data_IF_000972260376
#
_entry.id   IF_000972260376
#
_cell.length_a   1.000
_cell.length_b   1.000
_cell.length_c   1.000
_cell.angle_alpha   90.00
_cell.angle_beta   90.00
_cell.angle_gamma   90.00
#
_symmetry.space_group_name_H-M   'P 1'
#
loop_
_entity.id
_entity.type
_entity.pdbx_description
1 polymer ?
#
# COMPACT_ATOMS: atom_id res chain seq x y z
N UNK A 1 8.98 -12.09 -19.26
CA UNK A 1 10.20 -11.28 -20.65
C UNK A 1 9.41 -12.32 -22.38
N UNK A 2 9.57 -13.64 -21.96
CA UNK A 2 9.29 -14.52 -23.34
C UNK A 2 8.09 -14.23 -23.40
N UNK A 3 7.52 -14.60 -22.62
CA UNK A 3 5.56 -14.78 -22.89
C UNK A 3 5.18 -13.46 -23.40
N UNK A 4 5.66 -12.15 -23.40
CA UNK A 4 4.90 -11.08 -24.12
C UNK A 4 5.98 -11.00 -25.66
N UNK A 5 6.78 -11.26 -26.00
CA UNK A 5 7.52 -11.77 -26.99
C UNK A 5 6.52 -12.60 -28.12
N UNK A 6 5.81 -13.45 -27.80
CA UNK A 6 5.02 -14.36 -28.61
C UNK A 6 3.87 -13.75 -29.12
N UNK A 7 3.15 -13.32 -27.72
CA UNK A 7 2.08 -12.22 -27.77
C UNK A 7 1.84 -11.06 -29.11
N UNK A 8 3.06 -10.33 -28.74
CA UNK A 8 3.32 -9.24 -29.61
C UNK A 8 3.56 -9.71 -30.87
N UNK A 9 4.22 -10.68 -31.20
CA UNK A 9 5.16 -11.37 -32.92
C UNK A 9 3.21 -11.76 -33.48
N UNK A 10 1.95 -12.80 -32.41
CA UNK A 10 1.14 -12.82 -33.10
C UNK A 10 0.75 -11.58 -34.08
N UNK A 11 0.20 -11.00 -33.01
CA UNK A 11 -0.49 -9.96 -33.17
C UNK A 11 -0.17 -8.95 -34.49
N UNK A 12 1.33 -8.56 -34.55
CA UNK A 12 1.96 -8.18 -35.97
C UNK A 12 1.65 -8.84 -37.14
N UNK A 13 1.43 -10.59 -37.25
CA UNK A 13 1.55 -11.66 -38.28
C UNK A 13 -0.20 -11.84 -38.21
N UNK A 14 -1.00 -11.41 -37.46
CA UNK A 14 -2.28 -11.31 -38.13
C UNK A 14 -3.00 -10.08 -38.96
N UNK A 15 -1.81 -9.09 -38.15
CA UNK A 15 -2.46 -7.88 -39.42
C UNK A 15 -1.60 -7.76 -40.82
N UNK A 16 -0.39 -8.53 -40.37
CA UNK A 16 0.24 -8.97 -42.13
C UNK A 16 -0.38 -9.63 -42.79
N UNK A 17 -0.90 -10.60 -41.73
CA UNK A 17 -1.89 -12.03 -42.96
C UNK A 17 -3.48 -11.14 -43.26
N UNK A 18 -4.35 -10.07 -42.53
CA UNK A 18 -5.04 -9.06 -43.07
C UNK A 18 -4.96 -7.96 -43.90
N UNK A 19 -3.74 -7.67 -44.09
CA UNK A 19 -3.35 -6.48 -45.04
C UNK A 19 -2.92 -7.01 -46.57
N UNK A 20 -2.29 -8.47 -46.33
CA UNK A 20 -2.33 -8.84 -47.97
C UNK A 20 -3.40 -9.05 -48.80
N UNK A 21 -4.53 -9.03 -48.55
CA UNK A 21 -5.65 -9.73 -49.84
C UNK A 21 -5.76 -7.59 -50.27
N UNK A 22 -5.44 -7.00 -49.78
CA UNK A 22 -5.69 -5.86 -50.45
C UNK A 22 -4.34 -5.45 -51.55
N UNK A 23 -2.76 -5.79 -50.76
CA UNK A 23 -1.55 -5.43 -51.28
C UNK A 23 -1.50 -6.70 -52.57
N UNK A 24 -2.11 -7.70 -52.23
CA UNK A 24 -2.28 -8.66 -53.40
C UNK A 24 -2.84 -8.04 -54.98
N UNK A 25 -4.12 -7.77 -54.44
CA UNK A 25 -5.00 -6.99 -55.47
C UNK A 25 -4.02 -5.79 -55.74
N UNK A 26 -3.66 -5.33 -55.32
CA UNK A 26 -2.86 -3.86 -56.09
C UNK A 26 -1.39 -4.42 -57.02
N UNK A 27 -0.86 -5.26 -56.68
CA UNK A 27 -0.36 -6.15 -57.63
C UNK A 27 -0.54 -6.91 -58.38
N UNK A 28 -1.76 -7.51 -58.50
CA UNK A 28 -2.34 -8.36 -59.45
C UNK A 28 -3.02 -7.33 -61.18
N UNK A 29 -3.67 -5.97 -60.11
CA UNK A 29 -4.24 -4.86 -61.19
C UNK A 29 -2.48 -4.39 -61.70
N UNK A 30 -1.57 -3.86 -61.42
CA UNK A 30 -0.22 -3.41 -61.15
C UNK A 30 0.63 -4.27 -62.69
N UNK A 31 -0.12 -5.37 -62.38
CA UNK A 31 0.64 -6.60 -63.40
C UNK A 31 -0.26 -6.86 -64.59
N UNK A 32 -1.45 -6.65 -64.55
CA UNK A 32 -2.22 -6.67 -65.67
C UNK A 32 -2.31 -5.51 -66.58
N UNK A 33 -1.82 -4.53 -65.98
CA UNK A 33 -1.95 -3.05 -66.60
C UNK A 33 -0.20 -3.40 -67.50
N UNK A 34 0.94 -3.56 -66.79
CA UNK A 34 1.43 -3.94 -67.40
C UNK A 34 1.77 -5.20 -68.99
N UNK A 35 0.80 -6.21 -68.67
CA UNK A 35 0.53 -6.82 -69.40
C UNK A 35 -0.38 -6.22 -70.54
N UNK A 36 -1.32 -5.64 -70.11
CA UNK A 36 -2.20 -5.19 -71.24
C UNK A 36 -2.34 -4.06 -71.94
N UNK A 37 -1.08 -3.11 -71.39
CA UNK A 37 -0.86 -1.72 -71.76
C UNK A 37 -0.11 -1.55 -73.15
N UNK A 38 0.74 -2.44 -73.24
CA UNK A 38 2.03 -2.22 -74.34
C UNK A 38 2.50 -3.30 -75.20
N UNK A 39 1.58 -3.08 -76.37
CA UNK A 39 1.81 -4.15 -77.52
C UNK A 39 3.19 -4.03 -77.95
N UNK A 40 3.80 -3.17 -77.82
CA UNK A 40 5.31 -2.85 -78.16
C UNK A 40 6.17 -3.65 -77.12
N UNK A 41 6.22 -4.66 -75.84
CA UNK A 41 6.77 -5.15 -75.42
C UNK A 41 6.25 -6.52 -74.83
N UNK A 42 5.08 -6.93 -75.97
CA UNK A 42 4.83 -8.74 -76.03
C UNK A 42 5.67 -8.99 -76.43
N UNK A 43 7.19 -9.14 -77.44
CA UNK A 43 8.23 -9.54 -77.50
C UNK A 43 8.75 -9.96 -76.79
N UNK A 44 9.31 -9.20 -75.83
CA UNK A 44 9.92 -8.86 -74.50
C UNK A 44 9.44 -9.14 -73.18
N UNK A 45 8.36 -9.52 -72.79
CA UNK A 45 7.63 -10.20 -71.66
C UNK A 45 8.32 -11.42 -71.53
N UNK A 46 9.05 -12.02 -70.57
CA UNK A 46 9.24 -13.27 -69.95
C UNK A 46 7.61 -14.13 -69.49
N UNK A 47 7.03 -14.62 -69.95
CA UNK A 47 5.85 -15.49 -69.46
C UNK A 47 6.05 -16.08 -68.63
N UNK A 48 7.76 -17.10 -68.34
CA UNK A 48 8.09 -17.71 -67.18
C UNK A 48 7.75 -16.36 -65.86
N UNK A 49 8.09 -15.19 -65.85
CA UNK A 49 8.97 -14.60 -65.37
C UNK A 49 7.30 -13.86 -64.47
N UNK A 50 6.32 -13.74 -65.50
CA UNK A 50 5.19 -13.44 -64.93
C UNK A 50 4.28 -14.63 -63.98
N UNK A 51 4.49 -15.96 -64.82
CA UNK A 51 3.56 -16.80 -63.96
C UNK A 51 4.10 -16.77 -62.50
N UNK A 52 5.76 -16.82 -62.69
CA UNK A 52 6.27 -16.70 -61.43
C UNK A 52 5.52 -15.99 -60.53
N UNK A 53 5.62 -14.51 -60.70
CA UNK A 53 5.00 -13.41 -59.62
C UNK A 53 3.30 -14.02 -59.62
N UNK A 54 3.06 -14.59 -60.71
CA UNK A 54 1.81 -14.53 -60.02
C UNK A 54 1.34 -16.01 -59.11
N UNK A 55 2.26 -16.48 -58.89
CA UNK A 55 2.37 -17.82 -58.22
C UNK A 55 3.00 -17.33 -56.96
N UNK A 56 3.56 -16.41 -56.64
CA UNK A 56 4.30 -15.86 -55.45
C UNK A 56 3.15 -15.03 -54.49
N UNK A 57 2.41 -14.40 -55.54
CA UNK A 57 1.05 -13.69 -54.96
C UNK A 57 0.01 -14.32 -54.93
N UNK A 58 -0.39 -15.41 -55.31
CA UNK A 58 -1.00 -16.61 -54.90
C UNK A 58 -0.41 -17.46 -53.62
N UNK A 59 0.58 -17.64 -53.30
CA UNK A 59 0.83 -18.34 -52.74
C UNK A 59 1.26 -17.44 -51.58
N UNK A 60 1.44 -16.45 -51.23
CA UNK A 60 1.23 -15.23 -50.29
C UNK A 60 -0.30 -15.06 -49.86
N UNK A 61 -1.54 -15.34 -50.52
CA UNK A 61 -2.90 -14.87 -49.74
C UNK A 61 -2.97 -16.64 -49.48
N UNK A 62 -2.28 -18.10 -49.90
CA UNK A 62 -2.70 -19.11 -49.39
C UNK A 62 -1.77 -19.08 -47.96
N UNK A 63 -0.43 -18.65 -47.70
CA UNK A 63 -0.04 -19.08 -46.51
C UNK A 63 -0.63 -17.72 -45.94
N UNK A 64 -1.32 -16.55 -45.89
CA UNK A 64 -2.21 -15.77 -44.56
C UNK A 64 -3.05 -15.74 -44.85
N UNK A 65 -3.81 -16.76 -45.28
CA UNK A 65 -5.39 -17.39 -45.37
C UNK A 65 -4.91 -18.81 -44.09
N UNK A 66 -3.85 -19.12 -44.41
CA UNK A 66 -3.50 -20.67 -43.90
C UNK A 66 -3.19 -19.98 -41.69
N UNK A 67 -2.71 -19.00 -42.28
CA UNK A 67 -2.28 -17.96 -40.82
C UNK A 67 -3.52 -17.31 -39.94
N UNK A 68 -4.39 -16.75 -40.40
CA UNK A 68 -5.60 -16.62 -40.38
C UNK A 68 -6.62 -17.63 -39.94
N UNK A 69 -6.31 -18.86 -40.27
CA UNK A 69 -7.47 -20.03 -40.42
C UNK A 69 -6.79 -21.12 -39.06
N UNK A 70 -5.64 -20.48 -38.27
CA UNK A 70 -5.00 -21.23 -37.16
C UNK A 70 -3.73 -22.52 -37.89
N UNK A 71 -3.93 -22.63 -39.06
CA UNK A 71 -3.44 -24.01 -39.43
C UNK A 71 -1.87 -24.08 -39.63
N UNK A 72 -1.65 -23.04 -39.77
CA UNK A 72 0.16 -22.82 -39.13
C UNK A 72 0.39 -23.21 -37.43
N UNK A 73 1.46 -24.26 -37.31
CA UNK A 73 1.55 -24.62 -35.99
C UNK A 73 2.42 -23.58 -35.18
N UNK A 74 3.38 -23.28 -36.06
CA UNK A 74 4.42 -22.39 -36.04
C UNK A 74 4.60 -21.21 -36.60
N UNK A 75 4.72 -19.68 -35.77
CA UNK A 75 5.42 -18.38 -36.25
C UNK A 75 6.18 -18.52 -36.47
N UNK A 76 7.56 -18.53 -36.91
CA UNK A 76 8.73 -18.63 -37.68
C UNK A 76 8.46 -18.91 -38.59
N UNK A 77 8.03 -20.26 -39.24
CA UNK A 77 7.28 -20.60 -40.44
C UNK A 77 6.50 -20.17 -40.68
N UNK A 78 5.51 -19.73 -41.11
CA UNK A 78 4.70 -18.56 -41.49
C UNK A 78 6.10 -17.16 -42.07
N UNK A 79 6.60 -16.79 -41.07
CA UNK A 79 7.43 -15.59 -41.64
C UNK A 79 8.10 -15.83 -42.52
N UNK A 80 8.68 -17.26 -42.36
CA UNK A 80 9.98 -17.58 -43.28
C UNK A 80 9.13 -17.58 -44.68
N UNK A 81 7.97 -18.31 -44.51
CA UNK A 81 7.98 -18.45 -46.15
C UNK A 81 6.93 -17.42 -46.75
N UNK A 82 6.52 -16.47 -45.88
CA UNK A 82 5.57 -14.85 -46.41
C UNK A 82 6.60 -13.88 -46.69
N UNK A 83 7.94 -14.11 -46.03
CA UNK A 83 9.03 -13.20 -46.37
C UNK A 83 10.06 -13.88 -47.36
N UNK A 84 9.83 -15.09 -47.79
CA UNK A 84 10.58 -15.71 -49.01
C UNK A 84 9.88 -15.05 -50.09
N UNK A 85 7.89 -15.08 -50.43
CA UNK A 85 7.45 -14.87 -50.82
C UNK A 85 7.54 -13.58 -51.29
N UNK A 86 7.39 -12.99 -50.66
CA UNK A 86 7.45 -11.41 -50.68
C UNK A 86 9.15 -11.02 -51.61
N UNK A 87 9.90 -11.41 -50.46
CA UNK A 87 11.09 -11.10 -51.87
C UNK A 87 11.20 -12.00 -52.94
N UNK A 88 10.88 -12.94 -53.33
CA UNK A 88 10.72 -13.62 -54.73
C UNK A 88 9.91 -12.57 -55.67
N UNK A 89 8.63 -11.76 -55.38
CA UNK A 89 7.95 -10.78 -56.07
C UNK A 89 8.50 -9.55 -56.23
N UNK A 90 9.53 -8.90 -55.01
CA UNK A 90 10.59 -8.01 -55.27
C UNK A 90 11.52 -8.24 -56.38
N UNK A 91 12.06 -9.48 -56.66
CA UNK A 91 12.72 -9.97 -57.45
C UNK A 91 12.67 -10.38 -59.12
N UNK A 92 11.09 -10.35 -58.90
CA UNK A 92 10.64 -10.05 -60.24
C UNK A 92 10.19 -8.68 -60.79
N UNK A 93 9.73 -8.35 -60.08
CA UNK A 93 9.20 -7.11 -60.69
C UNK A 93 10.83 -5.99 -61.28
N UNK A 94 11.77 -6.33 -59.96
CA UNK A 94 13.13 -6.15 -60.65
C UNK A 94 13.81 -6.43 -61.29
N UNK A 95 13.70 -7.70 -61.53
CA UNK A 95 14.63 -8.21 -62.88
C UNK A 95 13.65 -8.21 -64.48
N UNK A 96 12.06 -7.65 -63.87
CA UNK A 96 11.42 -7.44 -65.11
C UNK A 96 12.02 -5.94 -65.63
N UNK A 97 11.81 -4.88 -64.82
CA UNK A 97 12.68 -3.50 -64.63
C UNK A 97 13.76 -3.25 -65.49
N UNK A 98 14.84 -4.31 -65.02
CA UNK A 98 15.97 -4.84 -65.68
C UNK A 98 15.74 -5.04 -67.40
N UNK A 99 15.09 -6.07 -67.98
CA UNK A 99 14.93 -6.62 -69.08
C UNK A 99 14.21 -5.32 -70.13
N UNK A 100 13.23 -4.44 -69.35
CA UNK A 100 12.82 -3.36 -70.15
C UNK A 100 13.50 -2.38 -70.25
N UNK A 101 14.25 -1.73 -69.52
CA UNK A 101 15.43 -1.34 -69.32
C UNK A 101 16.80 -1.37 -70.28
N UNK A 102 16.92 -2.70 -70.44
CA UNK A 102 17.96 -3.64 -71.49
C UNK A 102 17.83 -3.47 -72.29
N UNK A 103 16.53 -3.36 -72.92
CA UNK A 103 15.92 -4.02 -74.28
C UNK A 103 15.99 -2.16 -74.91
N UNK A 104 15.55 -1.45 -74.42
CA UNK A 104 15.46 0.24 -74.50
C UNK A 104 16.12 1.16 -74.56
N UNK A 105 17.01 1.67 -75.37
CA UNK A 105 18.48 2.23 -75.22
C UNK A 105 18.48 3.85 -75.09
N UNK A 106 16.82 4.02 -75.08
CA UNK A 106 16.81 5.38 -74.81
C UNK A 106 15.41 5.55 -74.09
N UNK A 107 15.47 6.53 -73.03
CA UNK A 107 13.92 6.43 -72.04
C UNK A 107 13.14 7.65 -73.15
N UNK A 108 12.31 7.21 -73.52
CA UNK A 108 10.97 6.87 -74.10
C UNK A 108 9.18 7.01 -72.83
N UNK A 109 8.15 7.69 -73.53
CA UNK A 109 7.28 7.04 -72.71
C UNK A 109 6.52 5.67 -72.38
N UNK A 110 7.37 5.20 -73.51
CA UNK A 110 7.41 3.69 -73.04
C UNK A 110 7.87 3.14 -71.56
N UNK A 111 9.00 3.53 -71.42
CA UNK A 111 9.93 3.48 -70.50
C UNK A 111 9.85 3.92 -68.80
N UNK A 112 8.43 5.15 -68.77
CA UNK A 112 8.22 6.05 -67.72
C UNK A 112 7.39 5.26 -67.32
N UNK A 113 6.37 4.42 -67.97
CA UNK A 113 5.06 3.60 -67.66
C UNK A 113 5.49 2.17 -66.36
N UNK A 114 6.94 1.64 -66.55
CA UNK A 114 7.19 0.63 -66.22
C UNK A 114 7.97 1.25 -64.34
N UNK A 115 8.35 2.24 -64.67
CA UNK A 115 8.73 2.96 -63.69
C UNK A 115 7.33 3.46 -62.24
N UNK A 116 6.54 3.80 -62.81
CA UNK A 116 5.73 4.08 -62.31
C UNK A 116 5.04 3.12 -61.73
N UNK A 117 4.84 2.28 -62.44
CA UNK A 117 4.16 0.96 -62.15
C UNK A 117 5.07 0.12 -60.95
N UNK A 118 5.80 0.19 -60.52
CA UNK A 118 7.34 -0.21 -59.40
C UNK A 118 6.95 0.81 -58.77
N UNK A 119 7.00 2.02 -59.03
CA UNK A 119 6.73 3.21 -57.58
C UNK A 119 5.22 2.69 -56.94
N UNK A 120 4.38 2.37 -57.74
CA UNK A 120 3.45 1.49 -57.24
C UNK A 120 3.26 1.00 -56.37
N UNK A 121 4.15 -0.65 -57.00
CA UNK A 121 4.15 -1.68 -56.22
C UNK A 121 5.02 -1.67 -54.60
N UNK A 122 6.08 -0.80 -54.68
CA UNK A 122 6.95 -0.04 -53.60
C UNK A 122 5.79 0.55 -52.46
N UNK A 123 5.20 0.97 -52.49
CA UNK A 123 4.14 1.85 -52.19
C UNK A 123 2.99 0.87 -51.76
N UNK A 124 2.43 -0.06 -52.47
CA UNK A 124 1.62 -1.12 -52.19
C UNK A 124 2.37 -2.41 -51.09
N UNK A 125 3.62 -2.61 -51.16
CA UNK A 125 3.76 -3.35 -50.25
C UNK A 125 4.63 -3.15 -49.43
N UNK A 126 5.20 -2.23 -49.33
CA UNK A 126 5.53 -1.20 -47.71
C UNK A 126 4.20 -0.95 -47.22
N UNK A 127 3.39 -0.54 -47.56
CA UNK A 127 1.93 -0.71 -46.67
C UNK A 127 1.22 -1.93 -46.22
N UNK A 128 1.60 -2.57 -46.89
CA UNK A 128 0.98 -4.59 -46.47
C UNK A 128 1.99 -4.95 -45.52
N UNK A 129 3.28 -4.58 -45.46
CA UNK A 129 4.30 -4.84 -44.72
C UNK A 129 4.81 -4.24 -44.06
N UNK A 130 3.54 -2.94 -43.51
CA UNK A 130 3.98 -1.54 -42.32
C UNK A 130 4.29 -2.22 -41.29
N UNK A 131 3.77 -3.57 -40.20
CA UNK A 131 3.96 -3.99 -39.03
C UNK A 131 5.23 -4.54 -38.87
N UNK A 132 6.25 -5.12 -40.16
CA UNK A 132 6.95 -5.66 -39.68
C UNK A 132 8.39 -4.75 -40.82
N UNK A 133 9.34 -4.39 -40.34
CA UNK A 133 10.35 -3.12 -40.30
C UNK A 133 10.96 -3.78 -41.05
N UNK A 134 11.48 -5.24 -40.76
CA UNK A 134 12.11 -5.81 -41.68
C UNK A 134 11.91 -6.52 -42.95
N UNK A 135 10.89 -7.06 -43.04
CA UNK A 135 10.31 -7.20 -44.39
C UNK A 135 10.16 -6.22 -45.39
N UNK A 136 9.41 -5.21 -44.53
CA UNK A 136 9.41 -4.04 -45.14
C UNK A 136 11.04 -3.36 -46.14
N UNK A 137 11.79 -3.56 -45.07
CA UNK A 137 13.36 -2.98 -45.45
C UNK A 137 13.44 -3.92 -46.91
N UNK A 138 13.79 -4.86 -46.58
CA UNK A 138 14.34 -6.41 -47.30
C UNK A 138 13.76 -6.01 -48.92
N UNK A 139 12.45 -5.85 -48.96
CA UNK A 139 10.91 -5.98 -49.93
C UNK A 139 11.58 -4.92 -50.74
N UNK A 140 11.30 -3.29 -50.49
CA UNK A 140 12.24 -2.17 -50.50
C UNK A 140 13.11 -2.14 -51.32
N UNK A 141 14.31 -2.48 -50.85
CA UNK A 141 16.00 -3.09 -51.05
C UNK A 141 15.71 -3.52 -52.51
N UNK A 142 15.31 -4.81 -52.34
CA UNK A 142 15.12 -6.10 -53.43
C UNK A 142 14.61 -5.47 -54.78
N UNK A 143 13.87 -4.54 -54.35
CA UNK A 143 12.78 -3.90 -55.54
C UNK A 143 13.31 -2.60 -56.34
N UNK A 144 14.31 -1.76 -55.81
CA UNK A 144 14.39 -0.38 -56.30
C UNK A 144 15.97 -0.53 -56.55
N UNK A 145 16.52 -1.15 -55.62
CA UNK A 145 18.51 -1.00 -55.69
C UNK A 145 18.89 -1.19 -56.95
N UNK A 146 18.58 -2.97 -57.31
CA UNK A 146 18.95 -3.15 -58.54
C UNK A 146 18.94 -3.04 -59.85
N UNK A 147 17.58 -2.14 -60.45
CA UNK A 147 17.69 -1.39 -61.05
C UNK A 147 18.04 -0.06 -61.17
N UNK A 148 18.27 0.42 -59.94
CA UNK A 148 18.60 1.88 -59.66
C UNK A 148 20.31 1.55 -60.31
N UNK A 149 20.84 0.75 -60.12
CA UNK A 149 22.84 0.28 -60.31
C UNK A 149 22.28 -0.14 -61.45
N UNK A 150 22.12 -0.54 -62.39
CA UNK A 150 21.78 -1.00 -63.72
C UNK A 150 21.73 0.57 -64.45
N UNK A 151 20.53 1.57 -64.16
CA UNK A 151 20.43 2.95 -64.74
C UNK A 151 21.67 3.67 -64.21
N UNK A 152 22.26 3.99 -63.12
CA UNK A 152 23.82 4.06 -63.01
C UNK A 152 24.96 3.46 -63.57
N UNK A 153 24.98 2.65 -63.94
CA UNK A 153 25.80 2.09 -65.65
C UNK A 153 26.12 2.50 -66.43
N UNK A 154 27.70 2.59 -66.82
CA UNK A 154 28.24 3.18 -68.28
C UNK A 154 27.21 2.74 -69.63
N UNK A 155 26.53 1.62 -69.47
CA UNK A 155 25.99 0.64 -70.36
C UNK A 155 24.49 1.75 -70.45
N UNK A 156 23.95 2.33 -69.50
CA UNK A 156 22.49 3.03 -69.80
C UNK A 156 23.00 4.48 -70.07
N UNK A 157 23.80 5.26 -70.97
CA UNK A 157 24.31 6.58 -71.00
C UNK A 157 23.22 7.89 -70.40
N UNK A 158 21.82 7.54 -70.66
CA UNK A 158 20.56 8.20 -70.56
C UNK A 158 19.99 7.75 -69.37
N UNK A 159 20.13 6.95 -68.56
CA UNK A 159 19.50 6.55 -67.63
C UNK A 159 19.58 7.15 -66.43
N UNK A 160 21.07 7.23 -66.09
CA UNK A 160 21.74 8.57 -64.95
C UNK A 160 20.25 8.94 -64.17
N UNK A 161 19.95 10.05 -64.58
CA UNK A 161 18.84 10.94 -64.02
C UNK A 161 17.72 9.85 -63.38
N UNK A 162 17.19 8.30 -63.93
CA UNK A 162 15.94 8.06 -63.10
C UNK A 162 16.60 6.93 -62.44
N UNK A 163 18.18 6.59 -62.85
CA UNK A 163 18.63 5.84 -61.67
C UNK A 163 18.97 6.58 -60.07
N UNK A 164 19.25 7.96 -60.52
CA UNK A 164 19.27 8.68 -59.12
C UNK A 164 17.48 8.84 -58.66
N UNK A 165 16.39 9.02 -59.20
CA UNK A 165 15.21 9.17 -58.70
C UNK A 165 15.11 7.98 -58.36
N UNK A 166 15.32 6.68 -58.71
CA UNK A 166 14.81 5.09 -57.86
C UNK A 166 15.86 5.46 -56.73
N UNK A 167 16.85 5.58 -56.55
CA UNK A 167 17.72 5.46 -55.56
C UNK A 167 17.15 6.43 -53.90
N UNK A 168 16.98 7.79 -54.49
CA UNK A 168 15.98 8.72 -54.01
C UNK A 168 14.45 7.71 -53.42
N UNK A 169 13.91 7.93 -54.31
CA UNK A 169 12.59 6.90 -53.78
C UNK A 169 12.97 5.93 -52.73
N UNK A 170 14.23 5.27 -52.89
CA UNK A 170 14.46 3.78 -52.20
C UNK A 170 14.65 4.87 -50.86
N UNK A 171 15.36 5.58 -50.90
CA UNK A 171 16.43 6.60 -49.10
C UNK A 171 14.32 7.06 -48.41
N UNK A 172 14.10 7.49 -49.47
CA UNK A 172 12.60 7.96 -49.19
C UNK A 172 11.72 7.13 -48.75
N UNK A 173 11.84 5.84 -49.14
CA UNK A 173 10.71 4.54 -48.80
C UNK A 173 11.24 4.20 -47.29
N UNK A 174 12.56 3.42 -47.54
CA UNK A 174 13.37 3.50 -45.99
C UNK A 174 13.45 4.14 -45.16
N UNK A 175 13.50 5.49 -45.29
CA UNK A 175 13.06 6.39 -44.39
C UNK A 175 11.60 6.63 -43.48
N UNK A 176 10.53 6.45 -44.73
CA UNK A 176 9.11 6.02 -44.31
C UNK A 176 9.32 5.16 -43.39
N UNK A 177 9.65 3.80 -43.66
CA UNK A 177 9.12 2.68 -43.08
C UNK A 177 10.02 2.86 -41.12
N UNK A 178 11.24 3.18 -41.47
CA UNK A 178 11.64 4.08 -40.18
C UNK A 178 10.92 4.85 -39.20
N UNK A 179 10.38 5.44 -39.36
CA UNK A 179 9.60 6.78 -39.02
C UNK A 179 8.04 5.82 -38.81
N UNK A 180 8.11 4.99 -39.39
CA UNK A 180 6.36 4.13 -39.12
C UNK A 180 6.81 3.26 -37.74
N UNK A 181 7.89 2.46 -38.18
CA UNK A 181 8.21 1.90 -36.67
C UNK A 181 8.05 2.50 -35.66
N UNK A 182 8.83 3.95 -35.70
CA UNK A 182 9.31 4.54 -33.99
C UNK A 182 7.90 4.79 -33.95
N UNK A 183 7.01 5.54 -34.59
CA UNK A 183 5.68 5.69 -34.30
C UNK A 183 4.96 4.78 -33.56
N UNK A 184 4.63 3.66 -34.24
CA UNK A 184 4.41 2.45 -33.77
C UNK A 184 4.91 2.12 -32.66
N UNK A 185 5.97 2.06 -32.64
CA UNK A 185 6.75 1.65 -31.18
C UNK A 185 6.27 2.74 -29.92
N UNK A 186 6.16 3.86 -30.10
CA UNK A 186 6.07 5.00 -29.07
C UNK A 186 4.15 4.63 -28.64
N UNK A 187 3.56 4.50 -29.42
CA UNK A 187 2.09 4.14 -29.49
C UNK A 187 2.26 3.08 -28.27
N UNK A 188 2.73 1.94 -28.71
CA UNK A 188 2.81 0.95 -27.99
C UNK A 188 3.53 1.21 -26.54
N UNK A 189 4.60 1.71 -26.34
CA UNK A 189 5.38 1.97 -25.15
C UNK A 189 4.16 3.74 -23.89
N UNK A 190 3.37 3.80 -24.71
CA UNK A 190 2.63 4.93 -24.28
C UNK A 190 1.46 4.09 -23.50
N UNK A 191 1.17 2.85 -24.35
CA UNK A 191 -0.01 2.34 -24.15
C UNK A 191 -0.22 1.08 -22.90
N UNK A 192 1.02 0.43 -22.90
CA UNK A 192 1.73 0.29 -21.85
C UNK A 192 2.29 0.51 -20.57
N UNK A 193 2.69 1.84 -20.50
CA UNK A 193 2.92 2.71 -19.44
C UNK A 193 1.78 3.02 -19.10
N UNK A 194 0.08 3.44 -19.64
CA UNK A 194 -0.77 3.46 -19.06
C UNK A 194 -1.61 2.53 -18.69
N UNK A 195 -1.40 1.32 -19.09
CA UNK A 195 -1.64 -0.10 -18.41
C UNK A 195 -1.16 -0.44 -17.19
N UNK A 196 0.23 -0.30 -17.23
CA UNK A 196 1.03 -0.19 -15.91
C UNK A 196 0.64 0.79 -14.78
N UNK A 197 0.46 1.77 -15.03
CA UNK A 197 -0.16 3.22 -14.18
C UNK A 197 -1.30 2.19 -13.36
N UNK A 198 -2.73 1.97 -14.66
CA UNK A 198 -3.93 1.61 -14.25
C UNK A 198 -4.03 0.57 -13.45
N UNK A 199 -2.71 -0.43 -13.83
CA UNK A 199 -3.54 -1.53 -12.89
C UNK A 199 -2.32 -1.74 -11.63
N UNK A 200 -1.31 -0.77 -11.73
CA UNK A 200 -0.78 -0.52 -10.18
C UNK A 200 -1.74 0.38 -8.82
N UNK A 201 -2.56 0.69 -9.27
CA UNK A 201 -3.91 1.26 -8.40
C UNK A 201 -4.78 0.05 -7.78
N UNK A 202 -4.82 -0.18 -7.06
CA UNK A 202 -5.43 -0.68 -6.20
C UNK A 202 -7.09 -0.37 -6.02
N UNK A 203 -6.87 0.93 -6.48
CA UNK A 203 -8.22 1.57 -6.50
C UNK A 203 -9.17 1.10 -7.98
N UNK A 204 -10.36 1.09 -7.68
CA UNK A 204 -11.00 1.05 -9.46
C UNK A 204 -11.17 2.70 -9.83
N UNK A 205 -10.99 2.85 -11.14
CA UNK A 205 -11.22 3.81 -11.68
C UNK A 205 -12.35 3.62 -12.58
N UNK A 206 -13.24 4.45 -12.75
CA UNK A 206 -14.48 4.22 -13.53
C UNK A 206 -14.39 5.92 -14.04
N UNK A 207 -14.70 5.76 -15.43
CA UNK A 207 -15.29 6.96 -15.89
C UNK A 207 -16.51 7.06 -16.74
N UNK A 208 -17.49 7.83 -16.34
CA UNK A 208 -19.10 7.76 -16.80
C UNK A 208 -19.41 9.22 -16.87
N UNK A 209 -20.90 8.72 -18.16
CA UNK A 209 -21.50 10.20 -18.57
C UNK A 209 -22.37 10.13 -17.66
N UNK A 210 -23.10 10.56 -17.03
CA UNK A 210 -24.78 10.52 -16.64
C UNK A 210 -25.26 9.27 -16.03
N UNK A 211 -23.61 8.55 -14.87
CA UNK A 211 -23.69 7.65 -14.45
C UNK A 211 -23.20 6.39 -15.65
N UNK A 212 -23.41 6.25 -16.92
CA UNK A 212 -23.56 5.38 -17.37
C UNK A 212 -22.13 5.11 -17.73
N UNK A 213 -21.28 3.86 -17.65
CA UNK A 213 -19.98 3.70 -17.16
C UNK A 213 -19.52 4.08 -19.23
N UNK A 214 -18.33 4.45 -19.21
CA UNK A 214 -17.59 4.57 -20.26
C UNK A 214 -16.46 3.76 -20.34
N UNK A 215 -15.26 3.81 -19.84
CA UNK A 215 -14.23 2.92 -19.07
C UNK A 215 -14.41 2.70 -17.82
N UNK A 216 -13.38 1.71 -17.47
CA UNK A 216 -13.01 1.10 -16.10
C UNK A 216 -11.84 0.37 -16.12
N UNK A 217 -10.93 0.10 -15.42
CA UNK A 217 -9.74 -0.39 -15.25
C UNK A 217 -10.09 -1.47 -14.95
N UNK A 218 -8.67 -2.86 -14.81
CA UNK A 218 -9.11 -4.45 -14.70
C UNK A 218 -9.12 -4.69 -12.93
N UNK A 219 -9.04 -3.60 -12.22
CA UNK A 219 -9.43 -3.83 -10.62
C UNK A 219 -10.67 -3.64 -9.94
N UNK A 220 -11.65 -3.45 -11.45
CA UNK A 220 -12.91 -3.81 -11.19
C UNK A 220 -13.18 -5.49 -10.84
N UNK A 221 -12.58 -6.18 -11.49
CA UNK A 221 -12.81 -7.33 -11.28
C UNK A 221 -12.74 -8.48 -10.08
N UNK A 222 -10.83 -7.83 -8.90
CA UNK A 222 -10.55 -8.23 -7.94
C UNK A 222 -11.49 -7.37 -7.03
N UNK A 223 -12.63 -6.30 -7.44
CA UNK A 223 -13.22 -5.59 -6.32
C UNK A 223 -14.72 -5.91 -6.35
N UNK A 224 -15.27 -5.95 -7.72
CA UNK A 224 -16.66 -5.77 -7.64
C UNK A 224 -16.76 -7.76 -8.40
N UNK A 225 -15.73 -8.24 -8.84
CA UNK A 225 -16.39 -9.45 -9.89
C UNK A 225 -16.77 -9.38 -10.90
N UNK A 226 -16.71 -8.26 -11.98
CA UNK A 226 -17.37 -8.06 -12.78
C UNK A 226 -16.00 -7.49 -13.44
N UNK A 227 -16.28 -8.19 -14.65
CA UNK A 227 -14.90 -7.98 -16.22
C UNK A 227 -15.24 -6.54 -16.85
N UNK A 228 -14.53 -5.86 -16.76
CA UNK A 228 -14.34 -4.36 -17.76
C UNK A 228 -15.74 -4.31 -18.87
N UNK A 229 -15.72 -5.69 -19.50
CA UNK A 229 -16.38 -5.64 -20.75
C UNK A 229 -17.70 -5.55 -20.13
N UNK A 230 -18.23 -6.37 -19.10
CA UNK A 230 -19.19 -6.57 -19.01
C UNK A 230 -20.28 -5.27 -18.39
N UNK A 231 -19.21 -4.47 -17.69
CA UNK A 231 -19.42 -3.17 -16.84
C UNK A 231 -19.81 -1.90 -17.34
N UNK A 232 -19.00 -1.65 -18.81
CA UNK A 232 -19.26 -0.87 -20.28
C UNK A 232 -20.74 -0.76 -20.27
N UNK A 233 -21.01 0.57 -20.45
CA UNK A 233 -22.45 0.75 -21.03
C UNK A 233 -23.42 0.46 -20.28
N UNK A 234 -23.48 0.18 -18.98
CA UNK A 234 -24.02 -0.21 -17.85
C UNK A 234 -24.16 1.00 -16.71
N UNK A 235 -24.64 0.90 -16.36
CA UNK A 235 -25.15 2.44 -15.09
C UNK A 235 -24.59 1.75 -13.88
N UNK A 236 -23.49 2.82 -13.45
CA UNK A 236 -22.80 2.66 -12.11
C UNK A 236 -23.73 2.63 -10.86
N UNK A 237 -24.87 2.94 -10.82
CA UNK A 237 -25.68 2.82 -9.54
C UNK A 237 -26.30 1.34 -9.89
N UNK A 238 -25.99 1.04 -10.90
CA UNK A 238 -26.82 -0.56 -11.04
C UNK A 238 -25.71 -1.40 -9.80
N UNK A 239 -24.87 -1.55 -9.28
CA UNK A 239 -23.23 -1.20 -8.48
C UNK A 239 -23.99 -1.16 -7.34
N UNK A 240 -25.10 -0.38 -6.97
CA UNK A 240 -24.89 -0.03 -5.59
C UNK A 240 -26.32 -0.95 -4.98
N UNK A 241 -26.61 -0.63 -3.61
CA UNK A 241 -27.59 -1.53 -3.08
C UNK A 241 -28.93 -0.60 -3.47
N UNK A 242 -30.10 -1.39 -3.82
CA UNK A 242 -31.17 -0.28 -4.25
C UNK A 242 -31.88 0.42 -3.25
N UNK A 243 -31.94 0.28 -2.38
CA UNK A 243 -31.99 1.06 -1.11
C UNK A 243 -31.12 2.71 -1.32
N UNK A 244 -30.07 2.72 -1.70
CA UNK A 244 -29.04 3.21 -1.90
C UNK A 244 -28.74 4.33 -2.72
N UNK A 245 -29.72 3.63 -4.08
CA UNK A 245 -29.16 4.44 -5.76
C UNK A 245 -30.39 5.75 -5.36
N UNK A 246 -31.30 6.39 -4.51
CA UNK A 246 -31.80 7.23 -4.49
C UNK A 246 -30.94 8.46 -3.99
N UNK A 247 -30.54 7.77 -2.81
CA UNK A 247 -29.43 8.99 -1.90
C UNK A 247 -28.28 8.95 -3.31
N UNK A 248 -27.87 8.67 -3.56
CA UNK A 248 -26.57 8.07 -4.23
C UNK A 248 -26.67 8.74 -5.90
N UNK A 249 -28.30 8.96 -6.01
CA UNK A 249 -27.95 9.97 -7.42
C UNK A 249 -27.74 11.34 -6.80
N UNK A 250 -27.91 11.90 -5.49
CA UNK A 250 -28.08 13.00 -4.77
C UNK A 250 -26.49 13.39 -5.04
N UNK A 251 -25.68 12.54 -4.65
CA UNK A 251 -24.46 12.55 -4.11
C UNK A 251 -23.73 12.41 -5.74
N UNK A 252 -24.30 11.63 -7.20
CA UNK A 252 -23.39 11.70 -8.18
C UNK A 252 -23.69 13.47 -8.77
N UNK A 253 -24.96 13.82 -8.30
CA UNK A 253 -24.90 15.11 -9.18
C UNK A 253 -24.46 16.21 -8.13
N UNK A 254 -24.30 16.21 -6.79
CA UNK A 254 -23.49 17.41 -6.30
C UNK A 254 -21.99 16.80 -5.55
N UNK A 255 -21.53 15.74 -5.76
CA UNK A 255 -20.17 15.87 -5.21
C UNK A 255 -19.52 16.08 -6.05
N UNK A 256 -18.31 16.59 -6.02
CA UNK A 256 -17.04 17.06 -6.49
C UNK A 256 -16.18 17.32 -5.63
N UNK A 257 -15.45 16.52 -6.29
CA UNK A 257 -13.66 17.03 -4.94
C UNK A 257 -14.11 16.66 -3.78
N UNK A 258 -14.78 15.90 -3.48
CA UNK A 258 -14.69 15.28 -1.77
C UNK A 258 -15.07 13.47 -1.60
N UNK A 259 -14.69 12.77 -0.94
CA UNK A 259 -14.69 11.84 -0.87
C UNK A 259 -15.14 11.19 0.38
N UNK A 260 -16.32 10.36 0.15
CA UNK A 260 -17.50 9.19 0.83
C UNK A 260 -17.38 8.39 0.66
N UNK A 261 -18.01 7.56 1.77
CA UNK A 261 -18.22 6.09 2.16
C UNK A 261 -19.39 6.07 1.58
N UNK A 262 -19.81 4.77 0.62
CA UNK A 262 -20.81 4.35 0.08
C UNK A 262 -20.77 2.82 0.27
N UNK A 263 -21.79 1.88 0.46
CA UNK A 263 -22.08 1.11 0.40
C UNK A 263 -22.18 0.11 -1.19
N UNK A 264 -21.58 -0.54 -1.52
CA UNK A 264 -21.51 -1.40 -3.28
C UNK A 264 -21.82 -2.72 -2.69
N UNK A 265 -22.08 -3.17 -4.58
CA UNK A 265 -22.51 -4.56 -4.56
C UNK A 265 -21.65 -5.45 -5.33
N UNK A 266 -21.46 -6.43 -4.78
CA UNK A 266 -20.61 -7.03 -5.48
C UNK A 266 -21.50 -8.28 -6.74
N UNK A 267 -20.42 -8.89 -7.51
CA UNK A 267 -21.24 -9.79 -8.63
C UNK A 267 -22.10 -11.03 -7.92
N UNK A 268 -21.52 -11.17 -6.93
CA UNK A 268 -21.99 -12.65 -6.31
C UNK A 268 -23.16 -11.99 -5.15
N UNK A 269 -23.56 -10.76 -5.31
CA UNK A 269 -24.59 -10.35 -4.36
C UNK A 269 -23.91 -9.43 -2.71
N UNK A 270 -22.60 -9.90 -2.65
CA UNK A 270 -22.23 -9.40 -1.16
C UNK A 270 -22.33 -7.78 -1.29
N UNK A 271 -22.70 -7.42 -0.43
CA UNK A 271 -22.84 -5.86 0.30
C UNK A 271 -21.48 -5.71 0.83
N UNK A 272 -20.66 -4.03 0.71
CA UNK A 272 -19.18 -3.87 1.24
C UNK A 272 -19.18 -2.52 1.17
N UNK A 273 -18.38 -1.81 2.02
CA UNK A 273 -18.19 -0.13 2.09
C UNK A 273 -17.11 -0.01 1.69
N UNK A 274 -17.15 0.99 0.45
CA UNK A 274 -16.08 1.48 -0.65
C UNK A 274 -16.28 3.08 0.05
N UNK A 275 -14.81 3.53 0.13
CA UNK A 275 -14.60 5.04 -0.25
C UNK A 275 -14.32 5.35 -1.46
N UNK A 276 -15.61 5.94 -2.28
CA UNK A 276 -15.38 6.93 -3.50
C UNK A 276 -14.99 8.27 -3.80
N UNK A 277 -14.29 8.70 -4.91
CA UNK A 277 -13.55 10.14 -5.15
C UNK A 277 -14.11 10.24 -6.07
N UNK A 278 -15.00 11.54 -6.42
CA UNK A 278 -15.19 11.73 -7.92
C UNK A 278 -15.12 13.29 -8.11
N UNK A 279 -14.41 13.89 -9.66
CA UNK A 279 -14.32 15.24 -10.15
C UNK A 279 -14.81 15.01 -11.47
N UNK A 280 -15.47 15.84 -12.02
CA UNK A 280 -15.17 16.25 -13.17
C UNK A 280 -14.31 16.77 -14.40
N UNK A 281 -13.99 16.05 -15.19
CA UNK A 281 -12.87 16.40 -16.28
C UNK A 281 -13.28 16.14 -17.67
N UNK A 282 -12.80 16.93 -18.69
CA UNK A 282 -13.09 16.59 -20.02
C UNK A 282 -12.56 15.41 -20.76
N UNK A 283 -13.55 14.47 -21.35
CA UNK A 283 -13.08 12.91 -21.62
C UNK A 283 -13.71 13.34 -22.92
N UNK A 284 -12.80 12.69 -24.09
CA UNK A 284 -13.44 13.33 -25.71
C UNK A 284 -13.94 14.11 -25.73
N UNK A 285 -13.67 15.37 -25.66
CA UNK A 285 -14.43 16.81 -26.09
C UNK A 285 -15.84 16.71 -25.48
N UNK A 286 -16.30 16.15 -24.16
CA UNK A 286 -17.33 15.54 -23.57
C UNK A 286 -17.46 16.00 -21.92
N UNK A 287 -18.09 16.40 -21.29
CA UNK A 287 -18.03 16.60 -19.51
C UNK A 287 -18.45 15.27 -18.91
N UNK A 288 -17.24 14.28 -18.61
CA UNK A 288 -17.15 12.88 -17.91
C UNK A 288 -17.19 13.41 -16.46
N UNK A 289 -17.28 12.26 -15.73
CA UNK A 289 -17.08 12.11 -14.04
C UNK A 289 -15.95 10.81 -14.07
N UNK A 290 -14.58 11.34 -13.64
CA UNK A 290 -14.10 10.10 -12.85
C UNK A 290 -14.14 9.60 -10.91
N UNK A 291 -14.43 8.36 -11.07
CA UNK A 291 -14.65 8.15 -10.30
C UNK A 291 -13.79 6.79 -9.49
N UNK A 292 -13.29 7.22 -8.63
CA UNK A 292 -12.11 6.42 -7.81
C UNK A 292 -12.54 5.27 -6.77
N UNK A 293 -12.72 3.98 -6.61
CA UNK A 293 -13.21 3.47 -5.39
C UNK A 293 -12.42 2.33 -4.99
N UNK A 294 -12.37 2.30 -3.38
CA UNK A 294 -11.36 1.94 -2.83
C UNK A 294 -11.96 0.88 -1.98
N UNK A 295 -12.46 -0.10 -1.57
CA UNK A 295 -12.79 -1.07 -0.39
C UNK A 295 -12.38 -0.84 0.55
N UNK A 296 -12.96 -0.72 1.92
CA UNK A 296 -12.47 -0.17 2.93
C UNK A 296 -12.95 -1.09 4.13
N UNK A 297 -13.22 -2.57 3.66
CA UNK A 297 -13.40 -3.60 4.72
C UNK A 297 -12.69 -3.97 5.94
N UNK A 298 -11.34 -4.27 5.13
CA UNK A 298 -10.00 -4.13 6.09
C UNK A 298 -10.12 -2.84 6.72
N UNK A 299 -10.13 -2.34 6.63
CA UNK A 299 -10.04 -0.76 7.82
C UNK A 299 -11.15 -1.07 8.82
N UNK A 300 -12.27 -1.06 7.94
CA UNK A 300 -13.16 -1.72 9.44
C UNK A 300 -13.70 -2.64 9.89
N UNK A 301 -12.30 -3.44 9.60
CA UNK A 301 -12.40 -4.86 10.39
C UNK A 301 -11.03 -4.65 11.51
N UNK A 302 -10.02 -4.05 11.24
CA UNK A 302 -9.17 -3.52 12.00
C UNK A 302 -9.70 -2.64 13.23
N UNK A 303 -10.41 -1.53 12.63
CA UNK A 303 -10.90 -0.65 13.63
C UNK A 303 -11.89 -1.42 14.63
N UNK A 304 -12.93 -1.94 14.54
CA UNK A 304 -13.68 -2.86 14.83
C UNK A 304 -12.38 -3.99 15.82
N UNK A 305 -11.51 -4.90 15.74
CA UNK A 305 -10.88 -5.51 16.48
C UNK A 305 -10.50 -4.62 17.97
N UNK A 306 -9.76 -3.32 17.30
CA UNK A 306 -9.03 -2.24 17.76
C UNK A 306 -10.16 -1.83 19.25
N UNK A 307 -11.75 -1.68 18.74
CA UNK A 307 -12.20 -1.05 19.44
C UNK A 307 -12.97 -2.21 20.76
N UNK A 308 -12.81 -3.69 20.37
CA UNK A 308 -13.43 -4.59 21.01
C UNK A 308 -11.84 -5.13 21.89
N UNK A 309 -11.01 -5.06 21.82
CA UNK A 309 -10.00 -5.15 22.47
C UNK A 309 -9.43 -3.84 23.67
N UNK A 310 -10.04 -2.84 23.10
CA UNK A 310 -9.92 -1.30 24.18
C UNK A 310 -10.90 -1.88 25.54
N UNK A 311 -11.81 -2.12 24.67
CA UNK A 311 -13.38 -2.50 25.71
C UNK A 311 -12.91 -3.45 26.79
N UNK A 312 -12.52 -4.59 26.27
CA UNK A 312 -11.98 -5.67 27.00
C UNK A 312 -10.46 -5.24 28.26
N UNK A 313 -9.72 -4.72 28.16
CA UNK A 313 -8.73 -3.94 28.67
C UNK A 313 -9.42 -3.07 29.44
N UNK A 314 -10.36 -1.87 29.44
CA UNK A 314 -11.27 -1.28 30.28
C UNK A 314 -11.85 -2.06 30.78
N UNK A 315 -12.28 -3.19 30.45
CA UNK A 315 -13.18 -3.96 31.59
C UNK A 315 -12.50 -5.16 32.61
N UNK A 316 -11.21 -5.18 32.20
CA UNK A 316 -10.04 -5.85 33.07
C UNK A 316 -9.87 -4.61 34.06
N UNK A 317 -9.78 -3.80 33.71
CA UNK A 317 -8.61 -2.51 34.38
C UNK A 317 -9.55 -2.31 35.71
N UNK A 318 -11.09 -2.03 35.52
CA UNK A 318 -12.10 -1.88 36.52
C UNK A 318 -12.09 -2.97 37.37
N UNK A 319 -12.18 -4.16 36.77
CA UNK A 319 -12.25 -5.53 37.76
C UNK A 319 -11.15 -5.04 39.15
N UNK A 320 -9.71 -4.91 38.35
CA UNK A 320 -8.92 -4.84 39.38
C UNK A 320 -9.07 -3.88 40.28
N UNK A 321 -9.12 -2.99 39.73
CA UNK A 321 -9.43 -1.65 40.51
C UNK A 321 -10.48 -1.70 41.96
N UNK A 322 -11.60 -2.33 41.37
CA UNK A 322 -12.50 -2.82 42.42
C UNK A 322 -11.86 -3.78 43.14
N UNK A 323 -11.34 -4.92 42.83
CA UNK A 323 -10.81 -6.00 43.60
C UNK A 323 -9.81 -5.10 44.54
N UNK A 324 -8.92 -4.29 44.23
CA UNK A 324 -8.03 -3.78 44.64
C UNK A 324 -8.60 -2.63 46.02
N UNK A 325 -9.49 -1.89 45.56
CA UNK A 325 -10.17 -1.31 46.71
C UNK A 325 -11.14 -2.33 47.66
N UNK A 326 -11.55 -3.29 47.44
CA UNK A 326 -12.17 -4.25 48.26
C UNK A 326 -10.85 -4.87 49.53
N UNK A 327 -10.09 -5.49 48.45
CA UNK A 327 -8.91 -5.67 49.20
C UNK A 327 -8.54 -4.80 50.40
N UNK A 328 -8.11 -3.55 50.03
CA UNK A 328 -7.51 -2.39 50.93
C UNK A 328 -8.51 -2.14 52.38
N UNK A 329 -10.11 -2.62 51.81
CA UNK A 329 -11.07 -2.24 52.46
C UNK A 329 -11.03 -3.15 54.06
N UNK A 330 -10.79 -4.64 52.79
CA UNK A 330 -11.09 -5.76 54.04
C UNK A 330 -9.81 -5.96 55.19
N UNK A 331 -8.20 -5.35 54.36
CA UNK A 331 -7.05 -5.44 55.20
C UNK A 331 -7.62 -3.98 56.48
N UNK A 332 -8.31 -3.18 56.24
CA UNK A 332 -8.24 -2.55 57.40
C UNK A 332 -9.22 -2.23 58.51
N UNK A 333 -10.68 -3.00 58.47
CA UNK A 333 -11.58 -3.58 59.03
C UNK A 333 -11.02 -4.46 59.80
N UNK A 334 -9.79 -5.73 59.16
CA UNK A 334 -9.66 -6.69 59.71
C UNK A 334 -8.61 -5.98 60.75
N UNK A 335 -7.90 -5.18 60.35
CA UNK A 335 -6.25 -4.79 61.41
C UNK A 335 -7.18 -4.03 62.91
N UNK A 336 -8.55 -3.05 62.42
CA UNK A 336 -9.08 -2.28 63.23
C UNK A 336 -9.44 -3.13 64.43
N UNK A 337 -10.28 -4.55 64.09
CA UNK A 337 -11.52 -5.29 64.84
C UNK A 337 -10.16 -5.91 66.03
N UNK A 338 -9.30 -6.45 65.10
CA UNK A 338 -8.35 -7.52 65.72
C UNK A 338 -7.16 -6.61 66.62
N UNK A 339 -6.88 -5.50 66.71
CA UNK A 339 -6.92 -3.96 67.75
C UNK A 339 -7.86 -3.90 69.16
N UNK A 340 -9.21 -4.05 68.63
CA UNK A 340 -9.58 -3.94 69.83
C UNK A 340 -10.01 -5.14 70.59
N UNK A 341 -9.78 -6.38 69.59
CA UNK A 341 -10.00 -8.10 70.30
C UNK A 341 -8.90 -8.26 71.23
N UNK A 342 -7.64 -7.50 71.17
CA UNK A 342 -6.39 -7.63 71.39
C UNK A 342 -6.10 -6.59 72.54
N UNK A 343 -6.96 -5.41 72.81
CA UNK A 343 -6.60 -4.27 73.60
C UNK A 343 -7.22 -5.00 74.87
N UNK A 344 -8.18 -5.47 74.48
CA UNK A 344 -9.11 -5.79 75.65
C UNK A 344 -8.26 -6.62 76.85
N UNK A 345 -8.05 -7.98 76.57
CA UNK A 345 -7.03 -9.09 77.13
C UNK A 345 -5.67 -8.36 77.66
N UNK A 346 -5.33 -7.51 77.28
CA UNK A 346 -4.46 -6.57 77.27
C UNK A 346 -4.32 -5.86 78.35
N UNK A 347 -5.40 -4.70 78.32
CA UNK A 347 -5.44 -3.57 79.39
C UNK A 347 -6.37 -4.06 80.87
N UNK A 348 -7.10 -5.64 80.69
CA UNK A 348 -7.01 -6.56 81.81
C UNK A 348 -5.68 -7.44 82.50
N UNK A 349 -5.02 -7.33 81.65
CA UNK A 349 -3.23 -7.73 82.18
C UNK A 349 -3.02 -7.14 82.47
N UNK A 350 -2.89 -5.98 82.19
CA UNK A 350 -2.13 -4.49 82.70
C UNK A 350 -2.98 -4.21 83.97
N UNK A 351 -4.12 -4.27 83.91
CA UNK A 351 -4.74 -3.61 85.16
C UNK A 351 -4.93 -4.75 86.79
N UNK A 352 -4.52 -5.79 86.12
CA UNK A 352 -4.37 -7.15 87.11
C UNK A 352 -3.01 -7.23 87.34
N UNK A 353 -1.76 -6.85 86.74
CA UNK A 353 -0.55 -6.54 87.21
C UNK A 353 0.02 -5.69 87.90
N UNK A 354 -1.37 -4.25 87.75
CA UNK A 354 -1.37 -3.27 88.61
C UNK A 354 -1.72 -3.66 90.36
N UNK A 355 -2.76 -4.16 90.28
CA UNK A 355 -3.63 -4.49 91.58
C UNK A 355 -2.73 -5.45 92.49
N UNK A 356 -1.86 -6.30 91.46
CA UNK A 356 -1.18 -7.49 92.24
C UNK A 356 0.63 -6.68 92.88
N UNK A 357 0.95 -5.45 92.02
CA UNK A 357 2.44 -4.74 92.00
C UNK A 357 2.18 -4.57 93.71
N UNK A 358 1.19 -4.13 94.24
CA UNK A 358 0.56 -3.59 95.98
C UNK A 358 0.80 -4.75 96.90
N UNK A 359 0.57 -5.86 96.07
CA UNK A 359 0.14 -7.12 96.99
C UNK A 359 1.22 -8.11 97.07
N UNK A 360 2.08 -8.41 96.59
CA UNK A 360 3.60 -8.54 96.73
C UNK A 360 4.26 -8.42 97.48
N UNK A 361 5.19 -9.65 98.33
CA UNK A 361 5.97 -9.34 99.43
C UNK A 361 7.35 -9.95 98.77
N UNK A 362 7.79 -10.74 97.90
CA UNK A 362 8.94 -11.50 97.72
C UNK A 362 9.46 -10.73 96.06
N UNK A 363 10.97 -10.59 96.19
CA UNK A 363 11.82 -9.64 94.99
C UNK A 363 11.71 -10.42 93.93
N UNK A 364 11.36 -11.88 93.92
CA UNK A 364 11.21 -12.94 92.88
C UNK A 364 9.15 -12.33 91.99
N UNK A 365 8.67 -12.58 92.87
CA UNK A 365 7.29 -12.08 92.70
C UNK A 365 7.20 -10.91 91.81
N UNK A 366 7.89 -9.71 92.55
CA UNK A 366 7.77 -8.28 91.84
C UNK A 366 8.46 -8.71 90.49
N UNK A 367 9.64 -8.77 90.20
CA UNK A 367 10.44 -9.23 88.63
C UNK A 367 9.74 -10.07 88.28
N UNK A 368 8.67 -10.99 88.15
CA UNK A 368 8.04 -11.72 87.56
C UNK A 368 6.62 -10.49 87.35
N UNK A 369 5.95 -9.84 88.06
CA UNK A 369 5.45 -8.49 87.78
C UNK A 369 5.74 -8.20 86.99
N UNK A 370 6.78 -7.03 87.53
CA UNK A 370 7.29 -5.63 86.82
C UNK A 370 7.78 -6.67 85.04
N UNK A 371 8.18 -7.93 84.86
CA UNK A 371 7.81 -8.47 83.40
C UNK A 371 6.84 -8.91 82.64
N UNK A 372 5.93 -9.13 82.92
CA UNK A 372 4.63 -8.83 82.40
C UNK A 372 3.68 -7.73 82.66
N UNK A 373 3.80 -6.95 83.07
CA UNK A 373 3.54 -5.27 82.65
C UNK A 373 4.22 -4.80 81.69
N UNK A 374 5.65 -4.93 81.86
CA UNK A 374 6.58 -4.79 80.59
C UNK A 374 6.07 -5.22 79.07
N UNK A 375 6.24 -6.46 79.24
CA UNK A 375 5.76 -7.18 78.10
C UNK A 375 4.26 -7.06 77.29
N UNK A 376 3.52 -6.52 78.41
CA UNK A 376 1.93 -6.30 78.43
C UNK A 376 2.14 -4.57 77.31
N UNK A 377 2.79 -3.48 78.23
CA UNK A 377 2.88 -2.29 77.27
C UNK A 377 3.37 -2.49 76.06
N UNK A 378 4.85 -3.47 75.67
CA UNK A 378 5.05 -3.28 74.65
C UNK A 378 4.46 -4.10 73.68
N UNK A 379 3.34 -4.67 74.04
CA UNK A 379 2.90 -5.70 73.11
C UNK A 379 1.08 -4.36 72.57
N UNK A 380 1.00 -3.94 73.49
CA UNK A 380 0.26 -2.62 73.38
C UNK A 380 0.42 -1.81 72.30
N UNK A 381 1.65 -1.12 72.13
CA UNK A 381 2.63 -0.48 72.00
C UNK A 381 2.61 -0.60 70.33
N UNK A 382 3.50 -2.01 69.90
CA UNK A 382 2.83 -2.65 68.95
C UNK A 382 1.63 -2.73 68.15
N UNK A 383 1.10 -3.29 68.99
CA UNK A 383 -0.47 -3.10 68.28
C UNK A 383 -1.05 -1.86 67.70
N UNK A 384 -0.85 -0.99 68.61
CA UNK A 384 -1.19 0.52 68.26
C UNK A 384 -0.61 1.01 66.78
N UNK A 385 0.97 0.71 66.75
CA UNK A 385 1.80 0.87 65.92
C UNK A 385 1.23 0.18 64.89
N UNK A 386 0.84 -1.05 64.54
CA UNK A 386 0.02 -1.35 63.57
C UNK A 386 -0.51 -0.79 63.02
N UNK A 387 -1.76 -0.39 63.77
CA UNK A 387 -2.87 0.17 63.02
C UNK A 387 -2.86 1.86 62.72
N UNK A 388 -2.22 2.01 63.75
CA UNK A 388 -1.20 3.87 62.95
C UNK A 388 -0.79 3.60 61.59
N UNK A 389 0.25 2.46 61.49
CA UNK A 389 0.84 2.07 59.99
C UNK A 389 -0.26 1.81 59.19
N UNK A 390 -1.58 1.14 58.96
CA UNK A 390 -2.56 0.74 58.62
C UNK A 390 -3.60 1.98 58.69
N UNK A 391 -3.85 2.89 58.89
CA UNK A 391 -4.44 4.30 59.00
C UNK A 391 -3.53 5.37 58.10
N UNK A 392 -2.49 4.78 57.95
CA UNK A 392 -1.19 5.84 57.06
C UNK A 392 -1.36 5.10 55.49
N UNK A 393 -1.30 3.67 55.49
CA UNK A 393 -1.49 3.49 54.32
C UNK A 393 -3.31 3.53 53.19
N UNK A 394 -3.81 3.72 54.48
CA UNK A 394 -5.20 3.82 53.63
C UNK A 394 -5.48 5.33 53.85
N UNK A 395 -4.78 6.35 53.80
CA UNK A 395 -4.93 8.19 53.81
C UNK A 395 -5.79 8.34 54.48
N UNK A 396 -6.18 7.60 56.22
CA UNK A 396 -7.14 7.83 56.81
C UNK A 396 -6.53 8.51 58.00
N UNK A 397 -5.27 8.52 58.05
CA UNK A 397 -4.53 9.49 59.48
C UNK A 397 -4.73 10.95 59.14
N UNK A 398 -5.83 11.48 60.54
CA UNK A 398 -5.51 12.93 60.74
C UNK A 398 -5.08 13.10 62.28
N UNK A 399 -4.61 14.41 61.58
CA UNK A 399 -3.67 15.24 62.34
C UNK A 399 -4.33 16.30 63.00
N UNK A 400 -4.36 16.13 64.31
CA UNK A 400 -5.00 17.10 65.23
C UNK A 400 -3.94 18.70 65.08
N UNK A 401 -5.10 19.95 64.91
CA UNK A 401 -4.55 21.50 64.90
C UNK A 401 -4.53 22.14 65.75
N UNK A 402 -3.79 21.95 66.77
CA UNK A 402 -3.92 22.71 68.13
C UNK A 402 -2.68 23.35 68.38
N UNK A 403 -2.81 24.36 69.00
CA UNK A 403 -1.33 25.18 69.03
C UNK A 403 -1.13 24.73 70.72
N UNK A 404 0.32 24.76 70.80
CA UNK A 404 0.67 23.93 71.79
C UNK A 404 1.59 24.27 71.95
N UNK A 405 2.65 24.26 73.43
CA UNK A 405 3.98 24.82 73.88
C UNK A 405 4.89 23.78 73.58
N UNK A 406 5.62 24.29 72.63
CA UNK A 406 7.26 23.06 72.22
C UNK A 406 7.65 23.28 73.81
N UNK A 407 8.25 23.70 74.59
CA UNK A 407 8.55 23.54 75.61
C UNK A 407 8.39 22.88 76.54
N UNK A 408 7.18 22.76 76.81
CA UNK A 408 6.09 22.03 77.67
C UNK A 408 5.95 20.72 77.25
N UNK A 409 5.88 20.41 75.63
CA UNK A 409 6.18 18.98 75.19
C UNK A 409 7.90 18.38 75.34
N UNK A 410 8.34 18.97 75.05
CA UNK A 410 9.72 18.61 75.08
C UNK A 410 10.46 18.18 76.50
N UNK A 411 9.69 19.26 77.45
CA UNK A 411 10.24 18.79 78.91
C UNK A 411 9.43 17.42 79.41
N UNK A 412 7.85 17.36 79.06
CA UNK A 412 7.22 16.51 79.36
C UNK A 412 8.04 14.71 78.76
N UNK A 413 8.65 14.63 77.85
CA UNK A 413 8.93 13.81 77.29
C UNK A 413 10.06 13.33 77.73
N UNK A 414 11.14 14.04 77.70
CA UNK A 414 12.55 14.56 78.48
C UNK A 414 12.27 13.64 80.63
N UNK A 415 11.32 14.00 80.86
CA UNK A 415 10.78 13.94 82.33
C UNK A 415 10.72 12.23 82.45
N UNK A 416 9.68 12.07 81.48
CA UNK A 416 8.86 10.56 81.38
C UNK A 416 10.39 9.47 81.09
N UNK A 417 11.13 9.65 80.60
CA UNK A 417 11.99 8.73 80.37
C UNK A 417 12.88 8.72 81.32
N UNK A 418 13.36 10.16 82.35
CA UNK A 418 14.34 10.76 82.95
C UNK A 418 14.98 9.55 83.91
N UNK A 419 13.72 8.87 84.50
CA UNK A 419 14.20 7.58 85.18
C UNK A 419 14.70 6.33 84.86
N UNK A 420 14.58 6.07 83.25
CA UNK A 420 14.93 5.21 82.79
C UNK A 420 16.18 5.75 82.41
N UNK A 421 17.23 6.76 81.78
CA UNK A 421 18.24 6.78 81.98
C UNK A 421 19.01 7.14 82.97
N UNK A 422 18.65 7.44 84.18
CA UNK A 422 19.13 7.35 85.12
C UNK A 422 19.34 6.15 85.71
N UNK A 423 18.49 4.83 85.49
CA UNK A 423 18.77 3.36 85.67
C UNK A 423 19.96 3.16 84.86
N UNK A 424 20.49 3.83 83.56
CA UNK A 424 21.45 3.12 82.73
C UNK A 424 22.81 4.05 83.02
N UNK A 425 22.83 5.41 84.24
CA UNK A 425 23.60 6.13 84.13
C UNK A 425 24.02 7.19 83.48
N UNK A 426 23.05 7.50 82.56
CA UNK A 426 22.82 8.41 81.52
C UNK A 426 22.15 9.90 82.32
N UNK A 427 22.42 10.71 82.03
CA UNK A 427 21.76 12.18 81.96
C UNK A 427 21.25 12.50 80.66
N UNK A 428 19.73 12.85 80.55
CA UNK A 428 19.09 14.02 79.37
C UNK A 428 19.14 15.20 79.97
N UNK A 429 19.71 15.93 78.71
CA UNK A 429 19.46 17.66 78.78
C UNK A 429 18.62 17.71 77.43
N UNK A 430 17.78 18.58 78.03
CA UNK A 430 16.85 19.25 77.17
C UNK A 430 17.43 21.07 76.61
N UNK A 431 17.86 21.15 75.69
CA UNK A 431 18.29 22.41 75.12
C UNK A 431 17.25 22.71 73.95
N UNK A 432 16.41 23.86 73.95
CA UNK A 432 15.15 24.71 72.56
C UNK A 432 15.96 25.65 72.81
N UNK A 433 16.25 25.67 71.28
CA UNK A 433 17.06 27.12 70.24
C UNK A 433 16.20 28.36 70.55
N UNK A 434 16.90 29.10 71.09
CA UNK A 434 16.25 30.31 71.18
C UNK A 434 15.08 31.28 69.99
N UNK A 435 15.63 31.31 68.85
CA UNK A 435 14.97 31.20 67.55
C UNK A 435 13.72 30.82 67.37
N UNK A 436 13.29 29.20 68.08
CA UNK A 436 12.30 28.38 67.92
C UNK A 436 11.16 29.34 68.37
N UNK A 437 9.99 29.09 67.72
CA UNK A 437 8.88 29.83 68.67
C UNK A 437 8.34 28.85 69.44
N UNK A 438 8.00 29.70 70.29
CA UNK A 438 7.40 29.07 71.72
C UNK A 438 5.86 28.20 71.68
N UNK A 439 5.13 28.59 70.84
CA UNK A 439 3.74 28.03 70.17
C UNK A 439 3.87 27.23 68.87
N UNK A 440 3.78 26.10 68.57
CA UNK A 440 3.40 25.60 67.13
C UNK A 440 1.86 25.01 67.02
N UNK A 441 1.38 25.40 66.22
CA UNK A 441 0.08 24.26 65.73
C UNK A 441 0.23 23.34 64.73
N UNK A 442 0.15 22.18 65.92
CA UNK A 442 -0.25 20.78 64.96
C UNK A 442 -0.72 19.87 66.20
N UNK A 443 -0.28 18.83 65.66
CA UNK A 443 -0.74 17.37 66.70
C UNK A 443 0.10 17.27 67.75
N UNK A 444 0.49 17.51 68.88
CA UNK A 444 1.45 17.63 69.97
C UNK A 444 1.79 15.86 70.28
N UNK A 445 0.64 15.10 70.18
CA UNK A 445 0.56 13.61 70.20
C UNK A 445 1.71 13.15 69.71
N UNK A 446 1.19 13.45 68.50
CA UNK A 446 1.97 12.60 67.37
C UNK A 446 3.74 13.06 67.27
N UNK A 447 3.99 14.36 67.68
CA UNK A 447 5.48 14.96 67.73
C UNK A 447 6.29 14.47 69.12
N UNK A 448 5.01 14.50 70.01
CA UNK A 448 5.38 13.68 71.02
C UNK A 448 5.61 11.92 71.44
N UNK A 449 5.04 11.18 70.32
CA UNK A 449 5.87 9.86 70.15
C UNK A 449 6.63 10.20 69.56
N UNK A 450 7.21 10.82 68.86
CA UNK A 450 8.36 11.08 68.10
C UNK A 450 9.50 11.25 68.41
N UNK A 451 9.05 12.48 69.66
CA UNK A 451 10.52 12.47 70.72
C UNK A 451 10.71 11.16 71.15
N UNK A 452 9.29 10.51 71.96
CA UNK A 452 9.19 9.77 72.95
C UNK A 452 10.33 8.30 72.37
N UNK A 453 10.09 8.10 71.15
CA UNK A 453 10.67 6.36 70.28
C UNK A 453 12.29 7.19 69.99
N UNK A 454 12.49 8.06 70.14
CA UNK A 454 14.01 8.82 69.31
C UNK A 454 14.86 9.23 70.68
N UNK A 455 14.70 9.79 71.74
CA UNK A 455 14.49 9.75 72.65
C UNK A 455 15.48 8.18 73.61
N UNK A 456 14.05 7.34 73.63
CA UNK A 456 14.02 6.22 73.79
C UNK A 456 15.11 5.18 73.13
N UNK A 457 15.21 5.60 71.70
CA UNK A 457 16.38 4.46 71.25
C UNK A 457 18.11 5.44 71.44
N UNK A 458 18.01 6.85 71.58
CA UNK A 458 18.91 7.31 72.20
C UNK A 458 19.41 6.65 73.41
N UNK A 459 18.91 6.84 74.26
CA UNK A 459 19.19 6.09 75.96
C UNK A 459 19.11 4.18 75.96
N UNK A 460 18.51 3.70 74.76
CA UNK A 460 18.86 1.83 74.53
C UNK A 460 20.11 2.13 73.90
N UNK A 461 20.39 2.48 73.22
CA UNK A 461 21.95 2.45 72.37
C UNK A 461 23.11 3.24 72.81
N UNK A 462 23.26 4.23 73.89
CA UNK A 462 24.06 5.18 74.51
C UNK A 462 24.74 3.81 75.44
N UNK A 463 25.55 3.58 75.48
CA UNK A 463 26.60 2.61 76.58
C UNK A 463 26.40 3.35 77.90
N UNK A 464 27.41 4.58 77.68
CA UNK A 464 27.51 5.78 78.54
C UNK A 464 27.46 7.11 78.38
N UNK A 465 27.40 7.67 79.33
CA UNK A 465 26.96 9.45 79.33
C UNK A 465 28.45 10.16 78.81
N UNK A 466 28.49 11.20 78.26
CA UNK A 466 29.46 12.11 78.37
C UNK A 466 29.89 12.77 79.54
#
# INVERSE_FOLDING_TARGET
MARFSDATTSISNEMLAKKTINSTLAHVALASVAVVGLPSLEAQVSWPAIAILFFCLFGRVVVGSLYLSKRFHDEVSFRQFYGLLTFLIAVCWSGYLIAVLLSHGQIDHVTVLPIILIGGVAVAGTTALSPDKHLSRLFVSALLLPPALVLLSPWAPNGVSLGITLLTSLLFLLSQVELQAKTLQAFRDREEKYRALTAATQEMVVIHENGEILEVNNAVEQILGWTPAEMIGTNILGHTPIEDRAHNIEILSRIHNRTLVVRCVRKDGLVFHAEIYSRFFEYRGKRAKITCLRSIEDRLMAEKAIRESSLQIEAVARDRETTAIETARLKSEFLANMSHEIRTPLNAIIGITDLMADLVTTTQQKRYLRTLGDSSESLLSLVNDILDFSKIDADKMEFEKIDFSVGNLIESQADLLSARAQQKGLVIVAGIDPDLPLTLRGDSGRIGQILLNLIGNAIKFTEAGF
#
